data_IF_194488650949
#
_entry.id   IF_194488650949
#
_cell.length_a   1.000
_cell.length_b   1.000
_cell.length_c   1.000
_cell.angle_alpha   90.00
_cell.angle_beta   90.00
_cell.angle_gamma   90.00
#
_symmetry.space_group_name_H-M   'P 1'
#
loop_
_entity.id
_entity.type
_entity.pdbx_description
1 polymer ?
#
# COMPACT_ATOMS: atom_id res chain seq x y z
N UNK A 1 22.64 -0.29 24.97
CA UNK A 1 22.86 -0.13 23.54
C UNK A 1 22.66 0.99 23.42
N UNK A 2 23.42 1.87 22.42
CA UNK A 2 22.84 3.09 22.03
C UNK A 2 21.28 2.84 20.60
N UNK A 3 20.85 2.91 20.66
CA UNK A 3 19.53 2.82 19.50
C UNK A 3 20.56 3.42 18.32
N UNK A 4 20.51 2.09 16.86
CA UNK A 4 20.84 2.41 15.73
C UNK A 4 19.82 3.72 14.83
N UNK A 5 20.61 4.70 15.03
CA UNK A 5 19.61 6.15 13.86
C UNK A 5 19.70 5.63 12.46
N UNK A 6 20.68 4.71 12.30
CA UNK A 6 20.92 4.94 10.50
C UNK A 6 20.20 3.83 9.71
N UNK A 7 19.78 2.80 10.37
CA UNK A 7 19.23 1.25 10.20
C UNK A 7 17.68 1.78 10.19
N UNK A 8 16.75 1.77 9.40
CA UNK A 8 15.02 0.96 8.99
C UNK A 8 14.84 -0.27 9.15
N UNK A 9 13.87 -0.61 10.53
CA UNK A 9 12.91 -1.73 9.55
C UNK A 9 11.98 -1.36 9.68
N UNK A 10 11.24 -1.27 7.94
CA UNK A 10 10.09 -1.11 6.85
C UNK A 10 9.60 -2.23 6.85
N UNK A 11 7.80 -2.08 7.50
CA UNK A 11 6.72 -3.05 7.45
C UNK A 11 5.83 -3.08 6.66
N UNK A 12 5.31 -3.75 5.60
CA UNK A 12 4.26 -3.91 4.93
C UNK A 12 2.70 -4.15 6.69
N UNK A 13 1.73 -3.91 6.10
CA UNK A 13 0.73 -3.94 7.06
C UNK A 13 -0.26 -5.32 7.14
N UNK A 14 -0.44 -5.45 5.73
CA UNK A 14 -1.39 -6.71 5.46
C UNK A 14 -0.98 -7.80 5.09
N UNK A 15 -1.32 -8.86 6.31
CA UNK A 15 0.00 -10.46 6.14
C UNK A 15 0.99 -10.30 6.70
N UNK A 16 1.67 -8.90 6.93
CA UNK A 16 3.00 -8.81 7.47
C UNK A 16 3.34 -8.38 9.09
N UNK A 17 2.24 -7.65 9.49
CA UNK A 17 2.07 -6.80 10.94
C UNK A 17 0.44 -7.17 11.58
N UNK A 18 0.04 -7.61 10.15
CA UNK A 18 -1.35 -8.44 11.17
C UNK A 18 -2.19 -9.11 9.89
N UNK A 19 -2.89 -10.34 9.92
CA UNK A 19 -3.71 -11.05 9.18
C UNK A 19 -4.24 -10.22 8.50
N UNK A 20 -4.61 -10.34 7.65
CA UNK A 20 -5.49 -9.78 6.64
C UNK A 20 -6.65 -9.13 6.91
N UNK A 21 -7.07 -7.89 7.24
CA UNK A 21 -8.03 -7.42 8.05
C UNK A 21 -8.33 -7.89 8.84
N UNK A 22 -7.55 -8.23 9.68
CA UNK A 22 -7.69 -8.46 11.00
C UNK A 22 -6.75 -7.54 12.30
N UNK A 23 -7.18 -7.11 13.56
CA UNK A 23 -6.18 -6.39 14.45
C UNK A 23 -4.67 -7.30 14.56
N UNK A 24 -4.25 -6.09 14.99
CA UNK A 24 -2.61 -6.76 15.52
C UNK A 24 -2.32 -7.38 16.57
N UNK A 25 -2.12 -8.29 16.63
CA UNK A 25 -1.56 -9.19 18.07
C UNK A 25 -1.03 -8.53 19.15
N UNK A 26 -1.13 -8.57 20.39
CA UNK A 26 -0.86 -7.80 21.10
C UNK A 26 1.24 -8.61 21.53
N UNK A 27 1.46 -9.89 20.79
CA UNK A 27 2.60 -10.30 20.98
C UNK A 27 3.45 -9.19 19.67
N UNK A 28 2.87 -9.24 18.52
CA UNK A 28 3.25 -7.84 17.16
C UNK A 28 3.93 -6.52 17.77
N UNK A 29 3.09 -6.44 18.83
CA UNK A 29 2.87 -5.02 19.32
C UNK A 29 4.12 -5.05 20.20
N UNK A 30 4.50 -5.86 21.05
CA UNK A 30 5.64 -6.16 21.92
C UNK A 30 6.75 -5.97 21.17
N UNK A 31 6.92 -6.94 19.74
CA UNK A 31 8.05 -7.14 18.59
C UNK A 31 8.74 -5.71 18.36
N UNK A 32 7.48 -5.10 18.15
CA UNK A 32 7.96 -3.46 17.53
C UNK A 32 8.52 -2.79 18.53
N UNK A 33 7.95 -2.54 19.87
CA UNK A 33 8.29 -1.78 21.16
C UNK A 33 9.98 -2.67 21.36
N UNK A 34 10.13 -3.54 21.45
CA UNK A 34 11.42 -3.94 21.18
C UNK A 34 12.44 -3.83 20.58
N UNK A 35 11.89 -3.25 19.10
CA UNK A 35 12.49 -3.10 18.28
C UNK A 35 12.96 -1.41 18.11
N UNK A 36 11.82 -1.05 18.40
CA UNK A 36 12.09 0.46 18.02
C UNK A 36 13.12 0.74 19.27
N UNK A 37 13.50 -0.17 20.07
CA UNK A 37 14.38 0.33 21.24
C UNK A 37 16.19 -0.03 20.79
N UNK A 38 16.29 -0.49 19.79
CA UNK A 38 17.35 -1.47 18.87
C UNK A 38 17.75 -0.38 17.43
N UNK A 39 16.49 0.11 16.69
CA UNK A 39 16.63 0.54 15.64
C UNK A 39 15.00 1.48 15.24
N UNK A 40 15.42 2.16 14.01
CA UNK A 40 14.27 3.17 13.91
C UNK A 40 13.11 1.95 13.05
N UNK A 41 12.00 2.12 13.38
CA UNK A 41 10.71 1.55 12.54
C UNK A 41 10.13 2.36 12.16
N UNK A 42 9.46 1.81 10.83
CA UNK A 42 8.07 2.15 9.94
C UNK A 42 7.49 1.41 9.25
N UNK A 43 6.27 1.57 8.74
CA UNK A 43 5.38 1.15 8.13
C UNK A 43 4.81 1.63 6.98
N UNK A 44 5.18 1.02 5.66
CA UNK A 44 4.15 1.45 4.54
C UNK A 44 3.01 0.68 4.02
N UNK A 45 1.88 1.21 3.63
CA UNK A 45 0.71 0.13 3.05
C UNK A 45 -0.15 1.68 2.12
N UNK A 46 -0.63 0.49 1.25
CA UNK A 46 -1.86 1.31 -0.06
C UNK A 46 -2.76 2.01 0.75
N UNK A 47 -3.63 1.28 1.48
CA UNK A 47 -4.54 2.30 2.32
C UNK A 47 -4.30 3.57 3.11
N UNK A 48 -5.25 4.20 3.51
CA UNK A 48 -4.97 5.55 4.34
C UNK A 48 -4.71 5.20 5.32
N UNK A 49 -3.88 6.37 6.01
CA UNK A 49 -4.02 6.19 7.49
C UNK A 49 -5.13 5.42 8.48
N UNK A 50 -6.75 5.98 8.03
CA UNK A 50 -7.74 5.57 8.76
C UNK A 50 -7.70 3.94 9.03
N UNK A 51 -7.76 3.40 7.66
CA UNK A 51 -7.90 1.88 7.58
C UNK A 51 -6.49 1.42 8.23
N UNK A 52 -5.25 1.91 8.27
CA UNK A 52 -4.39 1.27 9.00
C UNK A 52 -4.40 0.86 10.58
N UNK A 53 -5.28 2.55 10.77
CA UNK A 53 -5.47 2.11 12.42
C UNK A 53 -6.43 1.42 12.85
N UNK A 54 -7.24 1.02 12.19
CA UNK A 54 -8.39 -0.08 12.10
C UNK A 54 -7.35 -1.21 12.57
N UNK A 55 -6.93 -1.62 11.67
CA UNK A 55 -5.64 -2.65 11.97
C UNK A 55 -4.84 -2.56 12.96
N UNK A 56 -3.67 -2.28 12.94
CA UNK A 56 -2.83 -1.68 13.91
C UNK A 56 -3.17 -1.48 15.71
N UNK A 57 -3.96 -0.31 16.02
CA UNK A 57 -4.86 0.49 16.52
C UNK A 57 -4.73 1.97 16.79
N UNK A 58 -5.24 2.57 17.46
CA UNK A 58 -4.94 4.24 17.18
C UNK A 58 -4.21 4.99 17.47
N UNK A 59 -3.01 3.78 18.55
CA UNK A 59 -1.53 4.60 18.77
C UNK A 59 -0.67 3.79 17.46
N UNK A 60 -1.39 3.74 16.85
CA UNK A 60 -0.37 3.44 15.14
C UNK A 60 0.87 4.55 14.90
N UNK A 61 0.81 5.67 15.16
CA UNK A 61 2.12 6.70 14.91
C UNK A 61 2.45 7.14 16.25
N UNK A 62 1.76 6.22 17.29
CA UNK A 62 3.17 6.34 18.48
C UNK A 62 4.09 4.88 18.93
N UNK A 63 3.97 3.94 18.20
CA UNK A 63 4.09 3.03 17.88
C UNK A 63 5.55 2.55 16.58
N UNK A 64 5.61 3.47 15.69
CA UNK A 64 6.22 3.48 14.69
C UNK A 64 6.88 5.25 14.58
N UNK A 65 8.22 5.36 14.50
CA UNK A 65 8.82 6.40 14.01
C UNK A 65 8.60 7.34 12.87
N UNK A 66 8.49 6.36 11.81
CA UNK A 66 8.05 6.48 10.30
C UNK A 66 6.64 5.87 9.78
N UNK A 67 6.12 6.55 9.46
CA UNK A 67 4.54 6.18 8.67
C UNK A 67 4.11 6.60 7.19
N UNK A 68 4.04 5.66 6.47
CA UNK A 68 4.32 5.68 5.21
C UNK A 68 2.68 5.23 4.40
N UNK A 69 1.50 5.45 5.27
CA UNK A 69 0.28 5.61 4.24
C UNK A 69 0.15 6.13 2.77
N UNK A 70 -1.13 4.88 1.97
CA UNK A 70 -0.98 5.43 0.50
C UNK A 70 0.58 5.48 0.02
N UNK A 71 1.35 4.37 0.28
CA UNK A 71 2.69 4.24 -0.45
C UNK A 71 3.54 5.09 0.12
N UNK A 72 3.42 6.07 1.20
CA UNK A 72 4.09 7.12 1.68
C UNK A 72 4.06 8.67 0.91
N UNK A 73 3.08 8.54 -0.31
CA UNK A 73 1.87 9.68 -0.80
C UNK A 73 1.33 10.62 0.45
N UNK A 74 1.25 10.04 1.39
CA UNK A 74 1.48 10.66 3.06
C UNK A 74 2.59 9.99 4.28
N UNK A 75 3.20 11.03 4.20
CA UNK A 75 4.60 10.94 5.02
C UNK A 75 4.34 11.49 6.51
N UNK A 76 5.02 10.77 7.59
CA UNK A 76 4.47 10.62 9.30
C UNK A 76 5.55 10.55 9.16
N UNK A 77 6.34 11.42 10.60
CA UNK A 77 7.60 12.02 11.39
C UNK A 77 6.99 11.87 12.66
N UNK A 78 7.09 11.01 13.99
CA UNK A 78 7.14 11.04 15.18
C UNK A 78 5.71 12.10 15.48
N UNK A 79 4.72 10.96 14.95
CA UNK A 79 3.35 11.64 15.04
C UNK A 79 2.93 12.64 13.69
N UNK A 80 3.54 13.33 13.49
CA UNK A 80 3.70 14.62 13.18
C UNK A 80 3.57 14.19 11.09
N UNK A 81 2.00 14.82 10.50
CA UNK A 81 2.21 14.80 8.57
C UNK A 81 3.55 15.88 8.62
N UNK A 82 4.25 15.18 8.06
CA UNK A 82 5.39 16.04 7.23
C UNK A 82 5.18 16.20 5.77
N UNK A 83 4.82 15.74 5.05
CA UNK A 83 4.35 15.81 3.54
C UNK A 83 2.68 15.31 2.99
N UNK A 84 2.28 15.30 1.98
CA UNK A 84 1.14 15.07 1.59
C UNK A 84 0.82 15.39 0.25
N UNK A 85 0.94 14.39 -0.94
CA UNK A 85 0.83 14.87 -2.30
C UNK A 85 -0.68 14.48 -2.31
N UNK A 86 -1.75 14.85 -3.27
CA UNK A 86 -2.47 14.14 -3.76
C UNK A 86 -2.27 14.20 -5.38
N UNK A 87 -2.71 13.64 -5.81
CA UNK A 87 -3.40 12.97 -7.39
C UNK A 87 -4.10 14.03 -8.43
N UNK A 88 -4.65 14.79 -7.47
CA UNK A 88 -5.63 15.89 -8.31
C UNK A 88 -4.65 17.05 -8.39
N UNK A 89 -3.55 17.00 -8.17
CA UNK A 89 -2.41 18.47 -8.31
C UNK A 89 -1.71 17.77 -9.10
N UNK A 90 -1.55 16.67 -9.23
CA UNK A 90 -0.26 16.08 -10.14
C UNK A 90 -0.68 15.84 -11.62
N UNK A 91 -1.82 15.43 -11.68
CA UNK A 91 -2.66 15.70 -13.19
C UNK A 91 -3.61 16.69 -13.66
N UNK A 92 -3.80 17.79 -12.72
CA UNK A 92 -4.84 18.84 -12.92
C UNK A 92 -6.86 19.03 -12.87
N UNK A 93 -6.83 19.59 -13.15
CA UNK A 93 -8.40 19.18 -12.91
C UNK A 93 -9.08 18.92 -14.48
N UNK A 94 -8.15 19.45 -15.55
CA UNK A 94 -8.42 19.28 -16.67
C UNK A 94 -8.65 17.76 -17.16
N UNK A 95 -7.90 17.05 -16.70
CA UNK A 95 -7.68 15.43 -16.90
C UNK A 95 -8.25 14.58 -15.85
N UNK A 96 -8.60 15.35 -15.34
CA UNK A 96 -9.97 14.97 -14.44
C UNK A 96 -11.33 14.43 -15.01
N UNK A 97 -11.59 15.77 -15.24
CA UNK A 97 -12.89 16.02 -16.09
C UNK A 97 -12.81 15.00 -17.68
N UNK A 98 -11.78 15.00 -18.29
CA UNK A 98 -11.45 13.83 -19.16
C UNK A 98 -11.33 12.58 -19.03
N UNK A 99 -10.74 12.22 -17.60
CA UNK A 99 -10.54 10.80 -17.16
C UNK A 99 -11.86 10.58 -16.83
N UNK A 100 -12.92 11.39 -16.14
CA UNK A 100 -14.32 10.82 -15.46
C UNK A 100 -15.24 11.07 -17.00
N UNK A 101 -15.30 11.65 -17.98
CA UNK A 101 -16.24 11.58 -19.14
C UNK A 101 -15.75 10.47 -19.65
N UNK A 102 -14.32 9.98 -19.96
CA UNK A 102 -14.23 8.63 -20.53
C UNK A 102 -14.60 7.14 -19.87
N UNK A 103 -14.59 7.19 -18.27
CA UNK A 103 -14.93 6.40 -17.72
C UNK A 103 -16.43 6.22 -17.61
N UNK A 104 -17.08 7.04 -17.43
CA UNK A 104 -18.47 7.09 -17.36
C UNK A 104 -19.02 6.22 -18.95
N UNK A 105 -18.53 7.10 -19.82
CA UNK A 105 -19.11 6.44 -21.21
C UNK A 105 -18.74 4.81 -20.96
N UNK A 106 -17.68 4.49 -20.62
CA UNK A 106 -16.98 3.12 -21.08
C UNK A 106 -17.92 2.32 -20.37
N UNK A 107 -18.49 2.70 -18.98
CA UNK A 107 -19.21 1.92 -18.10
C UNK A 107 -20.67 1.83 -18.71
N UNK A 108 -20.97 2.88 -19.30
CA UNK A 108 -22.60 2.82 -19.86
C UNK A 108 -22.82 2.16 -20.81
N UNK A 109 -21.44 1.60 -21.57
CA UNK A 109 -21.64 0.91 -22.70
C UNK A 109 -21.19 -0.63 -22.35
N UNK A 110 -20.79 -1.22 -21.23
CA UNK A 110 -20.72 -2.34 -20.89
C UNK A 110 -21.78 -3.12 -20.34
N UNK A 111 -21.84 -3.93 -21.12
CA UNK A 111 -22.76 -5.32 -20.81
C UNK A 111 -22.77 -5.66 -19.60
N UNK A 112 -22.79 -5.52 -18.27
CA UNK A 112 -22.96 -6.55 -16.72
C UNK A 112 -24.13 -6.15 -16.25
N UNK A 113 -24.79 -7.19 -15.59
CA UNK A 113 -26.11 -7.44 -15.22
C UNK A 113 -26.22 -6.71 -14.21
N UNK A 114 -25.37 -5.52 -13.31
CA UNK A 114 -25.70 -5.18 -12.15
C UNK A 114 -24.64 -3.61 -12.67
N UNK A 115 -25.51 -2.40 -12.27
CA UNK A 115 -24.83 -1.23 -12.23
C UNK A 115 -25.36 0.00 -11.01
N UNK A 116 -24.61 -0.07 -9.92
CA UNK A 116 -24.67 0.79 -8.64
C UNK A 116 -24.47 2.30 -8.89
N UNK A 117 -23.99 2.98 -7.95
CA UNK A 117 -23.29 4.06 -7.90
C UNK A 117 -22.68 4.23 -7.64
N UNK A 118 -21.20 5.48 -7.25
CA UNK A 118 -20.08 5.23 -6.93
C UNK A 118 -19.08 4.50 -7.59
N UNK A 119 -18.97 4.77 -9.23
CA UNK A 119 -18.12 4.16 -9.94
C UNK A 119 -16.22 4.58 -9.96
N UNK A 120 -16.77 5.71 -9.74
CA UNK A 120 -15.27 6.68 -9.59
C UNK A 120 -15.07 6.99 -7.90
N UNK A 121 -14.07 6.65 -7.48
CA UNK A 121 -13.64 6.96 -5.81
C UNK A 121 -12.31 8.13 -5.84
N UNK A 122 -12.63 9.07 -6.05
CA UNK A 122 -11.10 9.99 -5.93
C UNK A 122 -10.41 9.56 -4.22
N UNK A 123 -9.18 9.19 -4.23
CA UNK A 123 -8.23 9.17 -3.17
C UNK A 123 -7.05 10.29 -3.04
N UNK A 124 -6.56 10.56 -2.07
CA UNK A 124 -5.49 11.08 -2.08
C UNK A 124 -4.26 10.70 -3.48
N UNK A 125 -4.24 8.99 -3.44
CA UNK A 125 -3.26 9.03 -4.14
C UNK A 125 -3.47 7.98 -4.91
N UNK A 126 -4.50 7.64 -5.27
CA UNK A 126 -5.54 7.05 -6.74
C UNK A 126 -6.81 8.06 -7.36
N UNK A 127 -6.88 7.22 -7.82
CA UNK A 127 -8.46 7.35 -8.16
C UNK A 127 -9.30 5.46 -8.61
N UNK A 128 -10.12 5.28 -7.74
CA UNK A 128 -10.45 3.86 -7.98
C UNK A 128 -11.53 3.96 -9.02
N UNK A 129 -11.54 2.92 -9.77
CA UNK A 129 -12.86 2.75 -11.10
C UNK A 129 -13.30 1.35 -10.26
N UNK A 130 -14.73 1.30 -10.21
CA UNK A 130 -15.36 0.43 -9.80
C UNK A 130 -16.83 0.29 -11.19
N UNK A 131 -16.30 -0.85 -12.10
CA UNK A 131 -17.65 -1.05 -13.38
C UNK A 131 -19.11 -1.45 -12.68
N UNK A 132 -18.96 -1.92 -11.83
CA UNK A 132 -20.42 -2.49 -10.97
C UNK A 132 -20.37 -1.29 -9.95
N UNK A 133 -19.91 -0.20 -9.21
CA UNK A 133 -19.83 0.78 -8.42
C UNK A 133 -19.83 -0.14 -6.77
N UNK A 134 -19.55 1.18 -6.53
CA UNK A 134 -18.95 0.84 -4.83
C UNK A 134 -19.91 0.60 -3.76
N UNK A 135 -21.00 1.23 -4.21
CA UNK A 135 -22.22 0.46 -3.20
C UNK A 135 -22.99 -0.64 -3.80
N UNK A 136 -22.33 -1.42 -4.67
CA UNK A 136 -23.06 -3.03 -4.82
C UNK A 136 -22.72 -3.42 -3.02
N UNK A 137 -23.56 -4.26 -3.22
CA UNK A 137 -24.17 -5.83 -2.28
C UNK A 137 -22.66 -6.71 -2.39
N UNK A 138 -22.65 -7.53 -1.24
CA UNK A 138 -21.19 -8.29 -0.81
C UNK A 138 -21.72 -9.53 -2.60
N UNK A 139 -22.98 -9.84 -2.33
CA UNK A 139 -23.55 -10.58 -3.23
C UNK A 139 -23.31 -10.25 -4.60
N UNK A 140 -23.24 -9.05 -5.32
CA UNK A 140 -23.67 -8.47 -6.47
C UNK A 140 -22.03 -8.58 -6.79
N UNK A 141 -21.29 -7.96 -5.77
CA UNK A 141 -20.01 -8.10 -6.07
C UNK A 141 -19.01 -9.54 -6.42
N UNK A 142 -19.37 -10.15 -5.81
CA UNK A 142 -19.04 -11.86 -5.90
C UNK A 142 -19.40 -12.03 -7.13
N UNK A 143 -21.33 -12.55 -7.83
CA UNK A 143 -20.96 -12.28 -8.74
C UNK A 143 -20.71 -11.53 -9.67
N UNK A 144 -20.29 -10.13 -9.73
CA UNK A 144 -19.75 -9.38 -10.86
C UNK A 144 -17.99 -9.88 -10.61
N UNK A 145 -17.28 -10.43 -9.85
CA UNK A 145 -15.68 -11.04 -9.84
C UNK A 145 -15.98 -12.54 -10.78
N UNK A 146 -17.10 -13.34 -10.27
CA UNK A 146 -17.01 -14.30 -11.19
C UNK A 146 -17.57 -14.43 -12.41
N UNK A 147 -18.06 -13.04 -13.01
CA UNK A 147 -18.65 -12.73 -14.53
C UNK A 147 -17.26 -12.16 -14.96
N UNK A 148 -16.36 -11.54 -14.24
CA UNK A 148 -15.03 -10.76 -14.70
C UNK A 148 -14.23 -12.04 -15.01
N UNK A 149 -13.76 -12.60 -14.14
CA UNK A 149 -12.97 -13.77 -14.69
C UNK A 149 -12.88 -14.16 -16.12
N UNK A 150 -14.31 -14.38 -16.52
CA UNK A 150 -14.51 -15.27 -17.79
C UNK A 150 -14.74 -14.27 -19.31
N UNK A 151 -15.44 -12.99 -18.80
CA UNK A 151 -15.34 -11.87 -19.58
C UNK A 151 -14.44 -10.99 -19.77
N UNK A 152 -13.49 -10.91 -19.27
CA UNK A 152 -12.26 -9.78 -18.89
C UNK A 152 -12.76 -8.40 -19.07
N UNK A 153 -13.86 -7.86 -17.70
CA UNK A 153 -14.47 -6.47 -18.22
C UNK A 153 -13.77 -5.77 -17.87
N UNK A 154 -12.72 -5.78 -16.43
CA UNK A 154 -11.61 -4.80 -15.99
C UNK A 154 -10.67 -5.00 -17.08
N UNK A 155 -10.00 -6.08 -17.55
CA UNK A 155 -9.04 -6.04 -18.26
C UNK A 155 -9.34 -5.45 -19.82
N UNK A 156 -10.47 -5.39 -20.30
CA UNK A 156 -10.27 -4.59 -21.49
C UNK A 156 -10.48 -3.35 -21.25
N UNK A 157 -11.24 -2.80 -20.14
CA UNK A 157 -11.44 -1.36 -19.35
C UNK A 157 -9.71 -0.76 -19.43
N UNK A 158 -9.16 -1.66 -18.72
CA UNK A 158 -8.00 -1.28 -18.71
C UNK A 158 -6.85 -1.37 -20.02
N UNK A 159 -7.28 -1.91 -20.35
CA UNK A 159 -6.31 -1.86 -21.81
C UNK A 159 -7.06 -0.62 -22.85
N UNK A 160 -8.27 0.08 -22.70
CA UNK A 160 -8.96 0.96 -23.38
C UNK A 160 -8.31 2.22 -22.50
N UNK A 161 -7.94 2.41 -21.34
CA UNK A 161 -7.71 3.18 -20.29
C UNK A 161 -5.96 3.51 -20.45
N UNK A 162 -5.44 2.31 -20.74
CA UNK A 162 -3.75 2.57 -21.07
C UNK A 162 -3.67 3.60 -22.78
N UNK A 163 -4.85 3.18 -23.91
CA UNK A 163 -4.18 3.58 -24.90
C UNK A 163 -5.02 4.94 -25.15
N UNK A 164 -6.32 5.55 -24.38
CA UNK A 164 -6.79 6.97 -24.54
C UNK A 164 -5.73 7.58 -23.66
N UNK A 165 -4.95 7.20 -22.26
CA UNK A 165 -4.29 7.74 -21.71
C UNK A 165 -2.80 7.42 -21.56
N UNK A 166 -2.37 6.89 -22.72
CA UNK A 166 -1.17 6.78 -22.71
C UNK A 166 0.30 7.72 -22.73
N UNK A 167 -0.44 8.98 -22.78
CA UNK A 167 0.81 10.08 -22.82
C UNK A 167 0.77 11.06 -21.45
N UNK A 168 -0.22 10.16 -20.38
CA UNK A 168 -0.13 10.22 -19.00
C UNK A 168 0.77 9.99 -18.13
N UNK A 169 0.71 10.07 -16.64
CA UNK A 169 1.87 9.36 -15.97
C UNK A 169 1.31 8.11 -15.60
N UNK A 170 -0.06 8.40 -15.41
CA UNK A 170 -0.71 6.95 -14.66
C UNK A 170 -0.59 5.62 -15.26
N UNK A 171 -0.64 4.79 -14.50
CA UNK A 171 -0.71 3.36 -14.31
C UNK A 171 -1.89 2.73 -14.02
N UNK A 172 -2.55 1.93 -14.33
CA UNK A 172 -3.81 1.54 -14.45
C UNK A 172 -3.20 -0.30 -14.26
N UNK A 173 -4.10 -0.50 -12.60
CA UNK A 173 -4.38 -2.17 -12.26
C UNK A 173 -5.23 -2.82 -11.91
N UNK A 174 -5.71 -4.07 -11.70
CA UNK A 174 -6.68 -4.52 -11.24
C UNK A 174 -6.55 -4.86 -9.58
N UNK A 175 -7.47 -3.91 -9.03
CA UNK A 175 -7.77 -3.71 -7.67
C UNK A 175 -8.60 -4.70 -7.14
N UNK A 176 -9.04 -5.70 -6.40
CA UNK A 176 -9.62 -6.69 -5.94
C UNK A 176 -10.66 -7.37 -5.92
N UNK A 177 -11.74 -6.97 -6.38
CA UNK A 177 -13.07 -7.83 -6.94
C UNK A 177 -13.54 -7.28 -7.60
N UNK A 178 -13.44 -5.86 -7.42
CA UNK A 178 -14.36 -5.28 -8.66
C UNK A 178 -13.66 -3.81 -9.15
N UNK A 179 -12.73 -3.79 -8.38
CA UNK A 179 -11.69 -2.05 -8.51
C UNK A 179 -10.44 -2.22 -9.96
N UNK A 180 -10.64 -0.75 -10.42
CA UNK A 180 -9.12 -0.75 -11.23
C UNK A 180 -8.84 0.16 -10.43
N UNK A 181 -7.28 0.33 -10.47
CA UNK A 181 -6.78 1.60 -9.46
C UNK A 181 -5.55 2.23 -10.42
N UNK A 182 -6.03 3.43 -10.16
CA UNK A 182 -5.23 4.39 -10.86
C UNK A 182 -4.06 5.45 -10.62
N UNK A 183 -2.99 5.61 -10.52
CA UNK A 183 -2.11 5.99 -9.78
C UNK A 183 -1.17 6.31 -10.62
N UNK A 184 -0.47 7.29 -10.00
CA UNK A 184 1.32 8.07 -11.03
C UNK A 184 1.80 6.91 -10.64
N UNK A 185 2.77 6.86 -12.18
CA UNK A 185 3.79 5.92 -12.29
C UNK A 185 4.90 5.99 -11.09
N UNK A 186 5.24 5.28 -10.47
CA UNK A 186 6.48 5.71 -9.21
C UNK A 186 5.45 5.92 -7.86
N UNK A 187 4.41 5.88 -7.79
CA UNK A 187 3.81 5.85 -6.27
C UNK A 187 3.30 4.80 -6.01
N UNK A 188 4.01 3.94 -6.21
CA UNK A 188 4.13 2.33 -5.38
C UNK A 188 4.63 2.69 -3.94
N UNK A 189 5.06 1.13 -3.14
CA UNK A 189 5.65 1.37 -2.33
C UNK A 189 7.06 1.97 -2.02
N UNK A 190 7.63 2.28 -3.46
CA UNK A 190 8.85 2.57 -3.42
C UNK A 190 8.95 4.03 -3.49
N UNK A 191 7.75 4.35 -3.00
CA UNK A 191 7.85 6.12 -2.93
C UNK A 191 8.02 6.70 -1.80
N UNK A 192 7.93 6.00 -0.49
CA UNK A 192 8.29 5.94 0.82
C UNK A 192 9.97 6.16 1.14
N UNK A 193 10.69 5.70 -0.18
CA UNK A 193 12.46 5.64 0.15
C UNK A 193 12.86 7.05 -0.21
N UNK A 194 11.98 8.05 -1.13
CA UNK A 194 12.48 9.56 -1.08
C UNK A 194 12.49 10.16 0.20
N UNK A 195 11.48 9.86 1.16
CA UNK A 195 11.55 10.40 2.34
C UNK A 195 12.57 9.77 3.49
N UNK A 196 12.60 8.05 3.23
CA UNK A 196 13.59 7.76 4.29
C UNK A 196 15.13 8.23 4.05
N UNK A 197 15.76 8.69 2.53
CA UNK A 197 16.65 8.95 2.03
C UNK A 197 17.04 10.40 2.50
N UNK A 198 16.02 11.20 2.41
CA UNK A 198 16.45 12.62 2.88
C UNK A 198 16.48 12.62 4.40
N UNK A 199 15.85 12.13 5.45
CA UNK A 199 16.35 11.39 6.80
C UNK A 199 17.95 10.80 7.18
N UNK A 200 18.45 10.74 5.96
CA UNK A 200 20.18 10.33 6.05
C UNK A 200 19.95 8.99 6.61
N UNK A 201 18.76 7.96 6.10
CA UNK A 201 19.07 6.70 6.64
C UNK A 201 19.99 6.35 5.61
N UNK A 202 20.19 5.29 5.77
CA UNK A 202 21.69 4.30 5.14
C UNK A 202 20.80 2.66 4.89
N UNK A 203 20.82 2.19 5.32
CA UNK A 203 20.23 0.80 5.88
C UNK A 203 18.85 0.50 6.04
N UNK A 204 17.77 0.29 5.00
CA UNK A 204 16.52 -0.15 4.72
C UNK A 204 16.03 -1.64 4.93
N UNK A 205 15.65 -1.86 5.45
CA UNK A 205 15.16 -3.43 5.85
C UNK A 205 13.85 -4.07 5.62
N UNK A 206 13.57 -4.21 5.11
CA UNK A 206 11.73 -4.55 3.65
C UNK A 206 11.36 -5.49 4.34
N UNK A 207 10.26 -5.25 5.12
CA UNK A 207 9.08 -7.50 5.26
C UNK A 207 8.09 -6.69 4.70
N UNK A 208 7.71 -8.02 3.92
CA UNK A 208 6.18 -8.07 3.03
C UNK A 208 5.70 -9.34 2.51
N UNK A 209 4.47 -9.43 2.57
CA UNK A 209 4.24 -10.53 2.20
C UNK A 209 3.74 -10.95 0.68
N UNK A 210 3.68 -9.36 -0.21
CA UNK A 210 3.31 -10.04 -1.20
C UNK A 210 4.42 -9.55 -2.14
N UNK A 211 5.61 -10.30 -2.21
CA UNK A 211 6.82 -9.61 -2.96
C UNK A 211 7.14 -10.44 -3.85
N UNK A 212 6.19 -11.13 -4.75
CA UNK A 212 6.37 -12.27 -5.75
C UNK A 212 5.45 -10.87 -6.95
N UNK A 213 6.09 -11.31 -8.23
CA UNK A 213 5.64 -10.39 -9.46
C UNK A 213 4.02 -10.31 -9.32
N UNK A 214 3.64 -9.04 -9.74
CA UNK A 214 2.46 -8.65 -9.68
C UNK A 214 1.91 -8.37 -8.12
N UNK A 215 2.77 -8.66 -7.38
CA UNK A 215 2.57 -8.52 -5.78
C UNK A 215 2.54 -6.43 -5.40
N UNK A 216 1.85 -6.11 -4.49
CA UNK A 216 1.90 -4.83 -4.11
C UNK A 216 3.19 -4.19 -3.46
N UNK A 217 4.38 -5.52 -3.12
CA UNK A 217 5.64 -5.10 -2.40
C UNK A 217 6.60 -5.73 -3.58
N UNK A 218 6.21 -6.00 -4.71
CA UNK A 218 7.12 -6.41 -5.22
C UNK A 218 8.61 -5.11 -6.01
N UNK A 219 8.11 -4.15 -6.02
CA UNK A 219 9.08 -2.91 -6.53
C UNK A 219 9.93 -2.43 -5.72
N UNK A 220 9.31 -2.81 -4.03
CA UNK A 220 9.89 -2.16 -2.92
C UNK A 220 11.25 -3.34 -2.36
N UNK A 221 10.71 -4.57 -2.09
CA UNK A 221 11.71 -5.55 -2.19
C UNK A 221 12.39 -5.91 -3.43
N UNK A 222 12.76 -5.50 -4.58
CA UNK A 222 13.40 -5.74 -5.42
C UNK A 222 14.32 -4.36 -5.03
N UNK A 223 14.17 -3.29 -4.99
CA UNK A 223 14.27 -2.25 -4.78
C UNK A 223 15.99 -1.89 -4.40
N UNK A 224 16.87 -1.43 -5.09
CA UNK A 224 18.49 -1.58 -4.98
C UNK A 224 18.88 -0.95 -3.50
N UNK A 225 18.38 -0.37 -3.69
CA UNK A 225 18.85 0.61 -1.88
C UNK A 225 18.16 -0.63 -0.56
N UNK A 226 17.44 -1.43 -0.73
CA UNK A 226 16.48 -2.18 -0.23
C UNK A 226 16.80 -3.85 0.19
N UNK A 227 17.24 -3.89 1.24
CA UNK A 227 17.21 -5.40 2.25
C UNK A 227 15.81 -6.28 2.11
N UNK A 228 15.32 -6.37 1.11
CA UNK A 228 13.41 -6.99 1.08
C UNK A 228 13.92 -8.33 2.23
N UNK A 229 12.49 -8.52 2.53
CA UNK A 229 12.48 -10.36 3.38
C UNK A 229 10.80 -10.55 3.15
N UNK A 230 10.92 -11.90 2.26
CA UNK A 230 9.69 -11.74 2.44
C UNK A 230 8.93 -12.46 2.95
N UNK A 231 7.65 -12.57 3.85
CA UNK A 231 7.50 -13.32 4.80
C UNK A 231 6.03 -13.50 4.77
N UNK A 232 5.29 -14.52 5.44
CA UNK A 232 4.24 -15.70 5.30
C UNK A 232 3.01 -15.21 6.07
N UNK A 233 3.53 -14.91 7.63
CA UNK A 233 2.39 -14.23 8.33
C UNK A 233 2.91 -13.62 9.29
N UNK A 234 2.45 -12.53 10.55
CA UNK A 234 3.06 -11.91 11.65
C UNK A 234 4.05 -12.86 12.15
N UNK A 235 3.22 -13.91 12.67
CA UNK A 235 4.40 -14.91 13.61
C UNK A 235 5.87 -15.50 12.67
N UNK A 236 6.04 -15.20 11.40
CA UNK A 236 7.29 -15.45 10.60
C UNK A 236 8.02 -14.36 10.23
N UNK A 237 6.96 -13.46 10.19
CA UNK A 237 7.64 -11.51 10.40
C UNK A 237 8.61 -11.71 12.04
N UNK A 238 7.80 -11.62 12.74
CA UNK A 238 8.62 -11.71 14.39
C UNK A 238 9.74 -12.72 13.99
N UNK A 239 9.89 -14.03 13.73
CA UNK A 239 10.90 -14.81 13.90
C UNK A 239 12.21 -14.27 12.57
N UNK A 240 11.91 -13.36 11.43
CA UNK A 240 12.48 -13.08 10.46
C UNK A 240 13.13 -11.56 10.98
N UNK A 241 12.61 -10.89 11.25
CA UNK A 241 12.59 -9.72 12.20
C UNK A 241 13.76 -10.11 13.54
N UNK A 242 13.94 -11.23 14.63
CA UNK A 242 14.78 -11.29 14.98
C UNK A 242 16.23 -12.12 14.62
N UNK A 243 15.65 -12.60 13.63
CA UNK A 243 17.02 -13.14 12.90
C UNK A 243 17.97 -12.39 11.94
N UNK A 244 17.07 -11.13 11.57
CA UNK A 244 18.03 -10.06 11.04
C UNK A 244 18.53 -9.08 11.76
N UNK A 245 17.94 -8.82 12.80
CA UNK A 245 18.60 -8.37 13.95
C UNK A 245 20.29 -9.00 14.30
N UNK A 246 20.05 -9.92 14.64
CA UNK A 246 20.99 -11.35 14.87
C UNK A 246 22.36 -11.10 13.92
N UNK A 247 21.95 -11.03 12.44
CA UNK A 247 22.55 -11.18 11.61
C UNK A 247 23.25 -9.65 11.53
N UNK A 248 22.79 -8.58 11.45
CA UNK A 248 23.12 -7.28 11.49
C UNK A 248 23.76 -6.66 12.80
N UNK A 249 24.11 -7.67 14.02
CA UNK A 249 25.03 -7.24 15.00
C UNK A 249 24.49 -6.32 15.89
N UNK A 250 23.24 -6.19 16.06
CA UNK A 250 22.08 -5.31 16.92
C UNK A 250 21.52 -6.44 17.93
N UNK A 251 21.90 -7.84 18.11
CA UNK A 251 21.47 -8.64 19.11
C UNK A 251 20.12 -9.29 18.66
N UNK A 252 19.52 -10.65 19.19
CA UNK A 252 18.01 -10.91 19.05
C UNK A 252 16.75 -9.67 19.96
N UNK A 253 16.24 -10.18 19.60
CA UNK A 253 14.64 -9.01 20.23
C UNK A 253 14.86 -9.09 21.98
N UNK A 254 15.29 -10.27 22.44
CA UNK A 254 15.24 -10.52 23.88
C UNK A 254 16.80 -9.89 24.46
N UNK A 255 17.72 -10.01 23.59
CA UNK A 255 19.10 -9.44 23.99
C UNK A 255 19.21 -8.35 24.56
N UNK A 256 19.54 -7.60 25.70
CA UNK A 256 19.94 -6.45 25.87
C UNK A 256 21.24 -5.75 25.51
#
# INVERSE_FOLDING_TARGET
MERDGKTIFLFDVDGTLSESRALMTEKMRRMLEMLKKKTLIGFVGGSDLEKQREQIGDNLLELFDYGFPENGVSFYKNKTLKSQEKIIDVLGKKFYKEFEEFVLEYINKMDIPVKRSKFIEYRNSMINVSPVGRDCTREERKQFFELDKKEKFREKMVEAMRERFKDSCLVFSIGGQISIDCFPRGWDKTYCLRHIKDEGIENVYFFGDMTMEGGNDYEIFNHKDVNGTTVKNPDDTYLKVDQKLKEIGLGGLNEN
#
